data_IF_293316134126
#
_entry.id   IF_293316134126
#
_cell.length_a   1.000
_cell.length_b   1.000
_cell.length_c   1.000
_cell.angle_alpha   90.00
_cell.angle_beta   90.00
_cell.angle_gamma   90.00
#
_symmetry.space_group_name_H-M   'P 1'
#
loop_
_entity.id
_entity.type
_entity.pdbx_description
1 polymer ?
#
# COMPACT_ATOMS: atom_id res chain seq x y z
N UNK A 1 -5.62 -18.03 -62.27
CA UNK A 1 -6.25 -19.12 -61.47
C UNK A 1 -4.76 -19.07 -60.21
N UNK A 2 -4.82 -18.51 -58.88
CA UNK A 2 -3.55 -17.81 -58.71
C UNK A 2 -3.07 -18.98 -57.61
N UNK A 3 -1.83 -18.93 -57.51
CA UNK A 3 -0.78 -19.89 -56.62
C UNK A 3 -1.52 -20.25 -55.39
N UNK A 4 -1.83 -19.12 -54.57
CA UNK A 4 -2.43 -19.04 -53.37
C UNK A 4 -3.50 -20.43 -53.07
N UNK A 5 -4.43 -20.40 -54.60
CA UNK A 5 -5.35 -21.49 -54.26
C UNK A 5 -5.09 -22.96 -54.07
N UNK A 6 -3.91 -23.27 -54.62
CA UNK A 6 -3.21 -24.68 -54.18
C UNK A 6 -2.63 -24.98 -53.22
N UNK A 7 -2.18 -23.88 -52.34
CA UNK A 7 -1.50 -24.28 -51.21
C UNK A 7 -2.83 -24.41 -49.74
N UNK A 8 -3.52 -23.76 -50.23
CA UNK A 8 -5.03 -23.54 -49.25
C UNK A 8 -5.78 -25.20 -49.50
N UNK A 9 -6.05 -25.63 -50.70
CA UNK A 9 -6.63 -26.42 -51.18
C UNK A 9 -5.74 -27.54 -50.63
N UNK A 10 -4.14 -27.89 -50.93
CA UNK A 10 -3.72 -29.06 -49.99
C UNK A 10 -3.51 -29.46 -48.66
N UNK A 11 -3.63 -27.83 -48.03
CA UNK A 11 -3.82 -27.70 -46.01
C UNK A 11 -4.95 -27.96 -45.65
N UNK A 12 -6.12 -28.48 -46.56
CA UNK A 12 -7.24 -28.81 -46.03
C UNK A 12 -7.65 -30.57 -46.23
N UNK A 13 -6.21 -31.16 -47.20
CA UNK A 13 -6.32 -32.17 -47.70
C UNK A 13 -6.11 -33.47 -46.69
N UNK A 14 -5.36 -33.09 -45.38
CA UNK A 14 -4.96 -33.35 -44.22
C UNK A 14 -5.28 -32.82 -42.66
N UNK A 15 -6.59 -32.66 -42.94
CA UNK A 15 -6.87 -31.63 -41.76
C UNK A 15 -6.72 -31.60 -40.55
N UNK A 16 -6.24 -32.97 -40.03
CA UNK A 16 -5.83 -33.31 -38.51
C UNK A 16 -4.19 -33.15 -38.91
N UNK A 17 -3.59 -33.39 -39.47
CA UNK A 17 -2.25 -32.54 -39.71
C UNK A 17 -2.26 -31.10 -39.29
N UNK A 18 -2.65 -30.66 -40.32
CA UNK A 18 -2.99 -29.04 -40.45
C UNK A 18 -3.09 -28.52 -38.89
N UNK A 19 -4.27 -28.68 -38.59
CA UNK A 19 -5.07 -28.62 -37.50
C UNK A 19 -3.96 -28.53 -36.20
N UNK A 20 -3.19 -30.10 -36.03
CA UNK A 20 -1.88 -29.98 -34.90
C UNK A 20 -0.73 -29.17 -35.07
N UNK A 21 -0.44 -28.88 -36.05
CA UNK A 21 0.77 -27.80 -36.90
C UNK A 21 0.18 -26.16 -36.46
N UNK A 22 -1.26 -26.14 -36.92
CA UNK A 22 -1.69 -24.72 -36.49
C UNK A 22 -1.56 -24.34 -35.19
N UNK A 23 -2.25 -25.81 -34.05
CA UNK A 23 -2.29 -25.75 -32.41
C UNK A 23 -1.28 -25.41 -31.84
N UNK A 24 -0.10 -26.19 -32.09
CA UNK A 24 1.41 -26.40 -31.87
C UNK A 24 1.64 -24.77 -31.82
N UNK A 25 1.99 -23.73 -33.24
CA UNK A 25 2.14 -22.47 -33.41
C UNK A 25 1.53 -21.86 -32.28
N UNK A 26 -0.12 -21.76 -32.32
CA UNK A 26 -0.68 -20.92 -31.60
C UNK A 26 -0.10 -20.99 -30.23
N UNK A 27 -0.24 -22.23 -30.02
CA UNK A 27 0.14 -22.78 -28.08
C UNK A 27 1.61 -21.91 -27.95
N UNK A 28 2.48 -21.99 -29.05
CA UNK A 28 3.48 -21.07 -28.10
C UNK A 28 3.23 -19.74 -28.13
N UNK A 29 2.61 -19.45 -29.42
CA UNK A 29 2.57 -17.58 -28.96
C UNK A 29 1.83 -16.75 -28.11
N UNK A 30 0.52 -18.04 -27.52
CA UNK A 30 0.47 -17.98 -26.18
C UNK A 30 0.62 -18.09 -24.79
N UNK A 31 1.11 -18.98 -24.78
CA UNK A 31 2.65 -19.38 -23.78
C UNK A 31 3.35 -18.24 -23.72
N UNK A 32 4.54 -17.75 -25.10
CA UNK A 32 4.85 -16.55 -24.92
C UNK A 32 4.24 -15.14 -24.60
N UNK A 33 3.01 -14.70 -24.63
CA UNK A 33 2.32 -13.84 -24.29
C UNK A 33 1.91 -14.17 -22.19
N UNK A 34 1.74 -15.09 -21.93
CA UNK A 34 1.38 -15.56 -20.88
C UNK A 34 2.68 -15.35 -19.94
N UNK A 35 3.99 -15.99 -20.54
CA UNK A 35 5.19 -15.18 -19.92
C UNK A 35 5.40 -14.13 -19.49
N UNK A 36 5.12 -13.45 -20.81
CA UNK A 36 5.13 -11.90 -21.09
C UNK A 36 4.40 -11.34 -19.75
N UNK A 37 3.02 -11.63 -19.63
CA UNK A 37 1.68 -11.14 -18.74
C UNK A 37 2.30 -11.95 -17.57
N UNK A 38 2.56 -12.23 -17.08
CA UNK A 38 3.34 -12.88 -15.57
C UNK A 38 4.98 -12.17 -15.54
N UNK A 39 5.50 -11.84 -16.65
CA UNK A 39 6.16 -10.83 -16.08
C UNK A 39 6.65 -9.79 -16.40
N UNK A 40 5.57 -8.96 -16.47
CA UNK A 40 4.99 -7.55 -16.18
C UNK A 40 4.50 -7.50 -15.29
N UNK A 41 3.60 -8.44 -14.59
CA UNK A 41 2.90 -8.62 -13.27
C UNK A 41 4.06 -8.44 -12.11
N UNK A 42 5.27 -9.17 -11.95
CA UNK A 42 6.23 -9.82 -11.12
C UNK A 42 7.30 -8.59 -11.57
N UNK A 43 7.50 -7.82 -12.68
CA UNK A 43 8.25 -6.70 -13.09
C UNK A 43 7.86 -5.42 -12.36
N UNK A 44 6.11 -5.07 -12.30
CA UNK A 44 5.44 -4.02 -12.29
C UNK A 44 5.88 -4.14 -10.42
N UNK A 45 5.78 -5.14 -9.81
CA UNK A 45 6.43 -4.94 -8.47
C UNK A 45 8.19 -4.99 -8.40
N UNK A 46 8.83 -4.58 -9.27
CA UNK A 46 10.45 -3.97 -9.63
C UNK A 46 10.34 -3.17 -9.53
N UNK A 47 9.66 -2.38 -10.67
CA UNK A 47 9.67 -0.62 -11.24
C UNK A 47 9.55 0.26 -9.70
N UNK A 48 9.90 -0.83 -8.65
CA UNK A 48 10.66 -0.27 -7.14
C UNK A 48 11.77 0.31 -7.68
N UNK A 49 12.32 0.06 -8.44
CA UNK A 49 14.09 0.34 -8.37
C UNK A 49 14.52 1.97 -8.57
N UNK A 50 13.56 2.90 -8.41
CA UNK A 50 13.20 4.18 -7.98
C UNK A 50 12.62 4.51 -6.74
N UNK A 51 12.54 3.46 -5.52
CA UNK A 51 11.95 3.61 -4.40
C UNK A 51 13.14 4.61 -3.44
N UNK A 52 13.13 5.85 -2.84
CA UNK A 52 13.54 6.29 -1.86
C UNK A 52 12.70 5.81 -0.07
N UNK A 53 12.40 4.77 -0.41
CA UNK A 53 11.74 3.96 0.79
C UNK A 53 11.99 2.74 1.29
N UNK A 54 12.63 2.38 2.31
CA UNK A 54 12.73 1.19 2.65
C UNK A 54 11.83 1.19 3.91
N UNK A 55 11.22 -0.39 3.73
CA UNK A 55 10.08 -0.92 4.95
C UNK A 55 11.26 -1.67 5.79
N UNK A 56 11.02 -1.26 7.40
CA UNK A 56 11.93 -2.51 7.54
C UNK A 56 10.53 -3.20 9.32
N UNK A 57 10.61 -4.10 9.11
CA UNK A 57 9.89 -4.83 10.01
C UNK A 57 10.52 -5.57 11.04
N UNK A 58 9.83 -6.73 11.87
CA UNK A 58 10.21 -7.74 12.31
C UNK A 58 10.48 -8.93 11.39
N UNK A 59 11.89 -9.36 11.35
CA UNK A 59 12.21 -10.45 10.44
C UNK A 59 11.16 -12.25 11.13
N UNK A 60 10.73 -11.92 12.00
CA UNK A 60 10.13 -12.79 12.35
C UNK A 60 8.45 -12.91 12.12
N UNK A 61 8.27 -12.11 11.62
CA UNK A 61 6.86 -11.66 11.33
C UNK A 61 6.35 -10.16 11.25
N UNK A 62 5.34 -9.72 10.16
CA UNK A 62 5.07 -8.17 9.98
C UNK A 62 4.40 -7.84 11.53
N UNK A 63 3.60 -8.93 11.97
CA UNK A 63 2.38 -8.67 13.19
C UNK A 63 3.56 -8.71 14.22
N UNK A 64 4.67 -9.02 14.67
CA UNK A 64 5.53 -8.66 15.80
C UNK A 64 5.97 -7.27 15.55
N UNK A 65 5.47 -6.37 16.82
CA UNK A 65 5.44 -4.96 16.40
C UNK A 65 7.02 -4.87 17.34
N UNK A 66 7.61 -3.82 16.65
CA UNK A 66 9.24 -3.18 16.66
C UNK A 66 8.52 -1.94 17.88
N UNK A 67 10.25 -1.86 18.58
CA UNK A 67 9.97 -0.48 19.80
C UNK A 67 10.31 0.70 19.22
N UNK A 68 9.16 1.83 19.26
CA UNK A 68 9.25 3.15 19.00
C UNK A 68 10.64 3.78 18.95
N UNK A 69 11.43 3.47 20.23
CA UNK A 69 12.59 3.61 20.43
C UNK A 69 13.53 3.44 19.46
N UNK A 70 13.02 2.56 18.64
CA UNK A 70 14.95 2.60 17.74
C UNK A 70 14.34 3.35 16.69
N UNK A 71 13.48 4.44 16.23
CA UNK A 71 13.53 5.54 15.71
C UNK A 71 14.36 6.56 15.54
N UNK A 72 15.48 6.86 16.89
CA UNK A 72 16.28 7.81 16.45
C UNK A 72 17.64 6.73 15.74
N UNK A 73 17.59 5.40 16.55
CA UNK A 73 18.79 4.93 15.88
C UNK A 73 18.50 4.22 14.13
N UNK A 74 17.56 4.76 14.07
CA UNK A 74 17.67 4.27 12.57
C UNK A 74 17.77 5.89 11.66
N UNK A 75 17.26 6.64 12.56
CA UNK A 75 17.76 8.16 11.88
C UNK A 75 18.85 8.24 11.72
N UNK A 76 19.94 7.99 12.70
CA UNK A 76 21.26 7.96 12.29
C UNK A 76 21.98 7.01 11.34
N UNK A 77 21.05 6.27 11.00
CA UNK A 77 21.45 5.46 9.85
C UNK A 77 22.35 6.63 8.10
N UNK A 78 23.42 6.41 8.39
CA UNK A 78 24.09 7.05 7.25
C UNK A 78 22.86 6.80 5.46
N UNK A 79 22.44 8.25 5.27
CA UNK A 79 21.78 8.08 4.06
C UNK A 79 20.30 8.25 4.05
N UNK A 80 19.94 8.00 5.48
CA UNK A 80 18.32 8.19 6.17
C UNK A 80 17.84 9.24 6.14
N UNK A 81 17.43 10.71 5.64
CA UNK A 81 16.98 11.23 5.51
C UNK A 81 15.43 11.97 6.43
N UNK A 82 14.76 10.68 6.25
CA UNK A 82 13.37 10.93 8.07
C UNK A 82 12.85 9.27 8.14
N UNK A 83 12.56 9.21 9.14
CA UNK A 83 12.17 7.67 9.34
C UNK A 83 10.49 8.22 9.99
N UNK A 84 9.50 7.16 9.54
CA UNK A 84 8.18 7.07 9.80
C UNK A 84 8.13 5.79 10.27
N UNK A 85 6.59 5.72 11.63
CA UNK A 85 6.74 4.33 11.72
C UNK A 85 4.73 4.08 11.23
N UNK A 86 4.65 3.33 10.65
CA UNK A 86 3.01 2.73 10.82
C UNK A 86 2.75 1.20 11.54
N UNK A 87 1.85 1.60 12.53
CA UNK A 87 1.17 -0.02 12.88
C UNK A 87 -0.11 -0.06 12.33
N UNK A 88 -0.04 -1.33 12.03
CA UNK A 88 -1.65 -1.99 11.21
C UNK A 88 -2.52 -2.07 12.34
N UNK A 89 -3.90 -1.35 12.17
CA UNK A 89 -4.65 -1.45 12.79
C UNK A 89 -6.16 -2.30 12.20
N UNK A 90 -6.36 -2.67 11.02
CA UNK A 90 -7.04 -3.82 10.41
C UNK A 90 -8.64 -3.12 10.55
N UNK A 91 -9.11 -1.77 10.34
CA UNK A 91 -10.51 -1.51 10.72
C UNK A 91 -11.50 -2.27 9.91
N UNK A 92 -12.55 -2.26 10.22
CA UNK A 92 -13.92 -2.60 9.57
C UNK A 92 -14.71 -1.89 9.66
N UNK A 93 -15.57 -1.48 8.60
CA UNK A 93 -16.14 -0.52 8.28
C UNK A 93 -18.08 -1.36 8.25
N UNK A 94 -18.92 -0.56 9.19
CA UNK A 94 -20.10 -1.18 9.07
C UNK A 94 -20.13 -2.60 9.80
N UNK A 95 -20.53 -3.45 9.24
CA UNK A 95 -20.64 -4.96 9.53
C UNK A 95 -19.56 -6.07 9.10
N UNK A 96 -19.18 -5.90 8.06
CA UNK A 96 -18.29 -6.80 7.10
C UNK A 96 -17.49 -6.05 6.08
N UNK A 97 -17.22 -4.45 6.31
CA UNK A 97 -16.09 -3.96 5.25
C UNK A 97 -14.55 -3.83 5.61
N UNK A 98 -14.12 -4.97 5.29
CA UNK A 98 -12.03 -4.28 5.85
C UNK A 98 -11.90 -3.63 5.83
N UNK A 99 -10.97 -2.63 6.13
CA UNK A 99 -10.24 -0.73 5.42
C UNK A 99 -9.04 -1.82 5.96
N UNK A 100 -7.80 -1.30 4.67
CA UNK A 100 -6.41 -1.18 5.11
C UNK A 100 -6.38 0.25 5.96
N UNK A 101 -6.18 0.37 7.04
CA UNK A 101 -6.10 0.87 8.34
C UNK A 101 -4.61 0.96 9.07
N UNK A 102 -4.22 2.29 9.18
CA UNK A 102 -2.65 2.30 9.66
C UNK A 102 -2.78 3.19 10.09
N UNK A 103 -2.19 3.16 11.48
CA UNK A 103 -1.90 4.43 12.68
C UNK A 103 -0.71 5.42 12.22
N UNK A 104 -0.71 6.37 12.17
CA UNK A 104 0.84 7.01 11.56
C UNK A 104 1.21 8.44 12.83
N UNK A 105 2.25 9.05 12.74
CA UNK A 105 2.34 10.60 12.68
C UNK A 105 2.29 11.04 12.02
N UNK A 106 1.19 12.05 12.07
CA UNK A 106 0.78 12.65 10.61
C UNK A 106 2.06 14.19 9.78
N UNK A 107 2.87 14.03 10.63
CA UNK A 107 3.65 15.08 10.60
C UNK A 107 4.58 14.58 9.64
N UNK A 108 5.68 13.49 10.01
CA UNK A 108 6.52 12.29 9.41
C UNK A 108 5.74 11.85 8.23
N UNK A 109 4.45 11.67 8.26
CA UNK A 109 4.23 10.60 6.96
C UNK A 109 4.35 11.96 5.83
N UNK A 110 3.52 13.00 6.31
CA UNK A 110 3.17 14.38 5.10
C UNK A 110 5.18 14.30 4.65
N UNK A 111 5.78 14.30 5.55
CA UNK A 111 7.36 14.49 5.26
C UNK A 111 7.73 13.40 4.03
N UNK A 112 7.21 12.24 4.26
CA UNK A 112 7.73 11.05 3.96
C UNK A 112 7.01 10.47 2.26
N UNK A 113 5.44 11.17 2.27
CA UNK A 113 4.92 10.74 1.32
C UNK A 113 4.65 12.08 0.70
N UNK A 114 5.17 12.52 -0.13
CA UNK A 114 4.52 14.32 -0.40
C UNK A 114 3.68 14.05 -1.69
N UNK A 115 3.57 12.68 -2.40
CA UNK A 115 3.06 12.24 -3.31
C UNK A 115 1.53 12.35 -3.13
N UNK A 116 1.35 12.20 -1.86
CA UNK A 116 -0.35 12.07 -0.74
C UNK A 116 -0.39 13.77 -0.87
N UNK A 117 -1.03 13.80 -1.91
CA UNK A 117 -1.92 15.51 -1.77
C UNK A 117 -2.85 15.70 -1.33
N UNK A 118 -2.82 16.72 -0.18
CA UNK A 118 -4.09 16.80 0.59
C UNK A 118 -3.92 18.92 0.49
N UNK A 119 -4.80 19.54 0.54
CA UNK A 119 -4.52 21.15 1.26
C UNK A 119 -4.02 21.15 2.90
N UNK A 120 -2.90 22.10 2.82
CA UNK A 120 -2.39 21.83 4.20
C UNK A 120 -3.12 21.99 5.48
N UNK A 121 -4.23 22.43 5.30
CA UNK A 121 -4.87 23.03 6.37
C UNK A 121 -5.79 21.54 6.72
N UNK A 122 -5.90 20.61 5.75
CA UNK A 122 -5.87 19.42 6.10
C UNK A 122 -5.19 18.56 7.01
N UNK A 123 -3.88 18.89 6.28
CA UNK A 123 -2.85 18.00 6.82
C UNK A 123 -2.30 18.47 8.82
N UNK A 124 -2.43 20.15 8.44
CA UNK A 124 -2.75 20.54 10.09
C UNK A 124 -3.93 19.76 10.91
N UNK A 125 -5.02 19.98 10.39
CA UNK A 125 -6.31 19.77 10.58
C UNK A 125 -6.11 17.93 11.24
N UNK A 126 -5.47 17.66 10.71
CA UNK A 126 -4.90 15.77 11.40
C UNK A 126 -4.04 15.53 12.03
N UNK A 127 -3.15 16.43 12.19
CA UNK A 127 -2.23 16.54 13.19
C UNK A 127 -3.06 17.22 14.98
N UNK A 128 -3.45 17.56 14.33
CA UNK A 128 -4.16 18.24 15.54
C UNK A 128 -5.30 18.15 16.30
N UNK A 129 -6.14 17.12 15.47
CA UNK A 129 -7.56 16.66 15.94
C UNK A 129 -6.91 15.37 16.29
N UNK A 130 -7.10 15.37 17.75
CA UNK A 130 -6.79 13.40 18.10
C UNK A 130 -7.66 12.21 17.33
N UNK A 131 -8.99 12.61 17.44
CA UNK A 131 -9.91 11.62 16.93
C UNK A 131 -9.51 11.94 15.30
N UNK A 132 -8.59 12.27 14.50
CA UNK A 132 -8.57 12.39 13.17
C UNK A 132 -8.81 11.34 12.68
N UNK A 133 -9.07 11.05 11.55
CA UNK A 133 -8.57 10.57 10.53
C UNK A 133 -8.40 11.09 8.94
N UNK A 134 -7.46 10.74 8.03
CA UNK A 134 -7.66 11.14 6.89
C UNK A 134 -7.68 9.47 5.89
N UNK A 135 -8.32 9.50 4.61
CA UNK A 135 -9.21 8.54 3.69
C UNK A 135 -8.20 9.09 2.69
N UNK A 136 -7.85 8.26 1.85
CA UNK A 136 -7.77 8.59 0.34
C UNK A 136 -8.70 8.25 -0.94
N UNK A 137 -8.96 9.30 -1.39
CA UNK A 137 -9.74 10.01 -2.17
C UNK A 137 -10.82 8.60 -2.65
N UNK A 138 -9.77 7.13 -3.38
CA UNK A 138 -10.66 6.08 -3.92
C UNK A 138 -11.59 5.43 -2.50
N UNK A 139 -10.92 5.22 -1.56
CA UNK A 139 -12.17 5.16 -0.65
C UNK A 139 -13.25 5.70 -0.66
N UNK A 140 -12.76 7.36 0.01
CA UNK A 140 -13.93 8.50 0.26
C UNK A 140 -15.09 8.26 -0.94
N UNK A 141 -14.69 8.54 -2.19
CA UNK A 141 -15.51 8.00 -3.15
C UNK A 141 -16.11 6.53 -3.70
N UNK A 142 -15.75 5.70 -3.06
CA UNK A 142 -16.15 3.84 -3.21
C UNK A 142 -17.17 4.35 -2.24
N UNK A 143 -17.24 4.88 -0.98
CA UNK A 143 -18.18 4.52 0.02
C UNK A 143 -18.76 5.86 0.30
N UNK A 144 -18.83 6.69 -0.45
CA UNK A 144 -19.47 8.40 0.01
C UNK A 144 -19.61 9.17 0.79
N UNK A 145 -18.10 8.96 1.44
CA UNK A 145 -17.64 9.50 2.89
C UNK A 145 -17.36 11.52 2.29
N UNK A 146 -17.67 11.97 3.27
CA UNK A 146 -17.35 13.66 3.26
C UNK A 146 -16.75 13.85 4.44
N UNK A 147 -15.77 15.02 3.96
CA UNK A 147 -15.25 15.69 4.85
C UNK A 147 -16.04 16.02 5.70
N UNK A 148 -15.42 16.02 7.22
CA UNK A 148 -15.96 15.98 8.04
C UNK A 148 -17.19 15.67 9.25
N UNK A 149 -17.30 14.00 8.40
CA UNK A 149 -18.14 12.80 8.69
C UNK A 149 -17.59 12.58 9.75
N UNK A 150 -18.38 12.02 10.85
CA UNK A 150 -17.84 11.16 11.68
C UNK A 150 -18.06 9.79 11.29
N UNK A 151 -17.06 8.90 11.12
CA UNK A 151 -17.02 7.62 10.61
C UNK A 151 -16.83 6.48 11.76
N UNK A 152 -17.29 5.68 11.94
CA UNK A 152 -17.36 4.84 12.66
C UNK A 152 -16.82 3.12 12.51
N UNK A 153 -15.73 3.28 12.91
CA UNK A 153 -14.58 1.73 12.82
C UNK A 153 -14.87 0.92 13.68
N UNK A 154 -15.38 -0.37 13.35
CA UNK A 154 -14.56 -1.60 14.53
C UNK A 154 -13.61 -2.42 14.35
N UNK A 155 -12.54 -2.56 15.27
CA UNK A 155 -11.22 -3.05 15.67
C UNK A 155 -11.56 -4.33 15.79
N UNK A 156 -11.00 -5.47 15.28
CA UNK A 156 -10.82 -6.83 15.19
C UNK A 156 -10.12 -7.55 16.39
N UNK A 157 -8.67 -6.73 16.05
CA UNK A 157 -7.50 -6.71 16.85
C UNK A 157 -7.47 -5.90 17.96
N UNK A 158 -7.71 -4.36 18.09
CA UNK A 158 -7.45 -3.61 19.05
C UNK A 158 -8.61 -3.07 19.49
N UNK A 159 -9.09 -3.73 20.77
CA UNK A 159 -10.34 -3.01 21.82
C UNK A 159 -9.59 -2.01 22.17
N UNK A 160 -10.31 -0.64 22.76
CA UNK A 160 -10.07 0.47 23.42
C UNK A 160 -9.68 0.08 24.99
N UNK A 161 -9.19 0.73 25.91
CA UNK A 161 -9.72 0.67 27.42
C UNK A 161 -10.78 0.18 28.16
N UNK A 162 -11.48 0.86 27.50
CA UNK A 162 -12.80 0.52 28.18
C UNK A 162 -13.81 -0.90 27.20
N UNK A 163 -12.87 -1.88 26.45
CA UNK A 163 -13.39 -3.59 26.02
C UNK A 163 -13.72 -2.92 24.96
N UNK A 164 -14.31 -1.67 24.43
CA UNK A 164 -15.10 -1.10 23.26
C UNK A 164 -14.33 -1.97 22.01
N UNK A 165 -14.74 -2.26 20.74
CA UNK A 165 -14.05 -2.67 19.53
C UNK A 165 -14.22 -1.71 18.63
N UNK A 166 -15.28 -0.73 18.97
CA UNK A 166 -15.71 0.61 18.02
C UNK A 166 -14.83 2.49 18.39
N UNK A 167 -14.44 2.21 17.45
CA UNK A 167 -13.64 3.66 17.18
C UNK A 167 -14.46 4.33 16.17
N UNK A 168 -14.51 5.82 16.96
CA UNK A 168 -15.40 6.61 16.26
C UNK A 168 -14.16 7.83 15.90
N UNK A 169 -14.23 7.93 14.33
CA UNK A 169 -13.19 9.03 13.93
C UNK A 169 -13.76 10.43 12.86
N UNK A 170 -13.31 11.45 12.82
CA UNK A 170 -13.71 12.77 12.31
C UNK A 170 -12.99 12.49 11.25
N UNK A 171 -13.45 12.39 10.02
CA UNK A 171 -12.71 12.76 8.39
C UNK A 171 -12.40 13.80 8.81
N UNK A 172 -11.10 14.61 8.77
CA UNK A 172 -10.36 15.84 8.76
C UNK A 172 -9.95 15.71 7.66
N UNK A 173 -9.43 15.27 6.45
CA UNK A 173 -9.07 15.08 4.95
C UNK A 173 -8.93 14.06 4.76
N UNK A 174 -9.50 14.59 3.08
CA UNK A 174 -9.16 13.65 1.82
C UNK A 174 -7.75 13.60 1.11
N UNK A 175 -6.82 12.70 1.08
CA UNK A 175 -5.67 12.96 0.18
C UNK A 175 -6.00 11.96 -1.40
N UNK A 176 -4.99 12.78 -2.06
CA UNK A 176 -5.27 12.18 -3.60
C UNK A 176 -3.63 11.96 -3.72
N UNK A 177 -3.27 10.76 -5.01
CA UNK A 177 -2.16 11.15 -5.85
C UNK A 177 -1.59 12.51 -6.75
N UNK A 178 -0.44 12.69 -6.33
CA UNK A 178 0.02 13.55 -7.03
C UNK A 178 0.01 13.30 -8.91
N UNK A 179 -0.23 12.28 -9.12
CA UNK A 179 -0.49 11.26 -10.57
C UNK A 179 -1.38 10.17 -10.53
N UNK A 180 -1.21 9.89 -11.99
CA UNK A 180 -1.89 8.52 -12.25
C UNK A 180 -1.57 7.09 -11.15
N UNK A 181 -0.09 6.96 -11.06
CA UNK A 181 0.44 6.05 -10.28
C UNK A 181 -0.22 5.83 -9.09
N UNK A 182 0.04 7.09 -8.35
CA UNK A 182 0.16 7.74 -6.45
C UNK A 182 -1.44 7.29 -6.51
N UNK A 183 -2.66 7.80 -7.42
CA UNK A 183 -3.81 7.65 -7.21
C UNK A 183 -4.37 6.37 -7.00
N UNK A 184 -4.03 5.82 -8.01
CA UNK A 184 -4.38 4.20 -7.99
C UNK A 184 -4.01 3.51 -6.23
N UNK A 185 -3.21 4.07 -5.81
CA UNK A 185 -2.87 3.90 -4.25
C UNK A 185 -3.50 4.34 -3.01
N UNK A 186 -4.92 5.35 -3.50
CA UNK A 186 -5.41 6.02 -2.25
C UNK A 186 -6.40 5.01 -1.63
N UNK A 187 -6.14 3.61 -1.91
CA UNK A 187 -7.00 2.54 -1.14
C UNK A 187 -6.99 2.36 0.22
N UNK A 188 -6.28 3.39 1.10
CA UNK A 188 -5.70 3.12 2.25
C UNK A 188 -6.48 4.31 3.40
N UNK A 189 -6.64 4.10 4.32
CA UNK A 189 -6.91 4.98 5.58
C UNK A 189 -5.89 5.36 6.95
N UNK A 190 -5.64 6.50 7.26
CA UNK A 190 -4.63 6.75 8.40
C UNK A 190 -5.78 7.32 9.07
N UNK A 191 -5.21 6.50 10.16
CA UNK A 191 -5.28 7.48 11.62
C UNK A 191 -4.09 7.90 12.69
N UNK A 192 -4.66 8.82 13.62
CA UNK A 192 -3.19 9.39 14.09
C UNK A 192 -2.70 8.38 15.40
N UNK A 193 -1.53 7.72 15.63
CA UNK A 193 -0.83 7.02 16.55
C UNK A 193 -0.91 7.40 17.79
N UNK A 194 -0.35 8.17 18.13
CA UNK A 194 -0.97 9.03 19.69
C UNK A 194 -2.45 8.49 20.35
N UNK A 195 -3.16 8.87 19.49
CA UNK A 195 -4.68 8.48 19.45
C UNK A 195 -4.66 7.11 19.98
N UNK A 196 -4.50 6.15 18.87
CA UNK A 196 -4.48 4.79 19.31
C UNK A 196 -3.26 4.13 20.12
N UNK A 197 -2.16 4.63 20.81
CA UNK A 197 -1.33 4.16 21.49
C UNK A 197 -1.95 4.21 23.04
N UNK A 198 -2.64 5.16 23.53
CA UNK A 198 -3.25 5.69 24.52
C UNK A 198 -4.63 4.95 24.88
N UNK A 199 -5.69 5.25 23.69
CA UNK A 199 -6.69 4.69 23.73
C UNK A 199 -6.62 2.76 23.65
N UNK A 200 -6.20 2.72 22.93
CA UNK A 200 -5.78 1.20 22.73
C UNK A 200 -5.62 -0.16 24.48
N UNK A 201 -6.63 -0.88 24.59
CA UNK A 201 -5.91 -1.32 25.63
C UNK A 201 -4.93 -2.63 26.33
N UNK A 202 -4.59 -3.22 25.09
CA UNK A 202 -3.00 -3.75 24.88
C UNK A 202 -1.63 -3.61 25.47
N UNK A 203 -2.61 -1.92 25.55
CA UNK A 203 -0.60 -1.17 26.23
C UNK A 203 0.66 -1.36 25.14
N UNK A 204 0.34 -1.60 23.70
CA UNK A 204 1.05 -1.02 22.75
C UNK A 204 1.92 -0.14 22.69
N UNK A 205 2.22 0.20 23.87
CA UNK A 205 2.60 1.67 23.96
C UNK A 205 4.24 1.73 23.54
N UNK A 206 4.55 2.78 22.45
CA UNK A 206 5.66 3.11 22.18
C UNK A 206 6.10 1.66 21.17
N UNK A 207 5.00 1.08 20.27
CA UNK A 207 5.31 -0.08 19.15
C UNK A 207 4.58 -0.01 18.16
N UNK A 208 5.30 -0.55 16.83
CA UNK A 208 4.94 -0.39 15.77
C UNK A 208 5.16 -1.09 14.88
N UNK A 209 4.41 -2.01 13.86
CA UNK A 209 5.28 -3.11 12.87
C UNK A 209 6.02 -2.68 11.83
N UNK A 210 6.15 -1.39 11.64
CA UNK A 210 6.60 -1.05 10.11
C UNK A 210 7.58 0.19 10.57
N UNK A 211 8.64 0.25 10.22
CA UNK A 211 8.99 1.77 9.93
C UNK A 211 9.25 1.80 8.57
N UNK A 212 9.51 3.00 8.10
CA UNK A 212 9.35 3.75 6.95
C UNK A 212 10.44 5.03 6.72
N UNK A 213 11.59 4.07 5.97
CA UNK A 213 13.04 4.74 5.80
C UNK A 213 12.63 5.53 4.48
N UNK A 214 12.99 7.12 3.95
CA UNK A 214 13.06 7.85 3.53
C UNK A 214 14.51 8.23 2.90
N UNK A 215 15.33 7.74 2.07
CA UNK A 215 16.26 8.21 1.83
C UNK A 215 16.95 9.34 0.91
N UNK A 216 17.83 9.76 1.08
CA UNK A 216 18.48 11.13 0.42
C UNK A 216 18.40 10.39 -1.25
N UNK A 217 19.10 9.46 -1.16
CA UNK A 217 19.13 8.74 -2.63
C UNK A 217 18.95 7.25 -2.48
N UNK A 218 18.29 7.07 -3.82
CA UNK A 218 18.03 5.45 -4.26
C UNK A 218 19.30 4.79 -4.37
N UNK A 219 20.42 5.22 -4.84
CA UNK A 219 21.72 4.54 -5.01
C UNK A 219 22.03 3.83 -3.44
N UNK A 220 21.50 4.23 -2.36
CA UNK A 220 22.06 3.74 -1.44
C UNK A 220 21.02 2.72 0.15
N UNK A 221 19.87 2.66 -1.22
CA UNK A 221 18.94 1.34 -0.80
C UNK A 221 19.90 0.27 -0.31
N UNK A 222 20.58 -0.05 -1.27
CA UNK A 222 21.27 -1.79 -0.91
C UNK A 222 22.23 -1.49 0.53
N UNK A 223 22.90 -0.67 0.29
CA UNK A 223 23.80 -0.02 1.54
C UNK A 223 22.62 0.04 3.12
N UNK A 224 21.98 0.80 2.93
CA UNK A 224 21.69 1.48 4.06
C UNK A 224 20.56 -0.15 4.54
N UNK A 225 20.15 -1.19 3.46
CA UNK A 225 19.15 -2.29 3.86
C UNK A 225 20.19 -3.08 4.54
N UNK A 226 21.38 -3.67 4.09
CA UNK A 226 22.35 -3.94 5.08
C UNK A 226 22.67 -3.82 6.55
N UNK A 227 22.67 -2.83 6.54
CA UNK A 227 22.79 -2.32 7.95
C UNK A 227 21.48 -2.29 9.29
N UNK A 228 20.22 -2.72 8.43
CA UNK A 228 18.95 -2.04 9.10
C UNK A 228 19.03 -3.75 9.36
#
# INVERSE_FOLDING_TARGET
MTKSGFVIANLFRKRTRTILTLLSVIMAFLLFGLLQSVNTIFSAGADFVGATRLIVQARVSFTSPLPISMLPKLEAVPGVARVGYSQWFGGVWQENTPLIMFSIDPLRHHDIYPEYVMPEGEWQAFANTRTGMIAGKMIAEQYGWKLGQKIPISSNIFPQKNGSKAWSFDLVGIFDGKDENWKKRTNIVYMQHDYFDEANQFGMKGRTNFFILKLTDSARAEATAKTV
#
